data_IF_167293744434
#
_entry.id   IF_167293744434
#
_cell.length_a   1.000
_cell.length_b   1.000
_cell.length_c   1.000
_cell.angle_alpha   90.00
_cell.angle_beta   90.00
_cell.angle_gamma   90.00
#
_symmetry.space_group_name_H-M   'P 1'
#
loop_
_entity.id
_entity.type
_entity.pdbx_description
1 polymer ?
#
# COMPACT_ATOMS: atom_id res chain seq x y z
N UNK A 1 8.64 -3.38 15.52
CA UNK A 1 7.23 -3.11 15.88
C UNK A 1 6.41 -4.32 15.67
N UNK A 2 5.50 -4.43 17.34
CA UNK A 2 4.73 -5.88 16.97
C UNK A 2 3.56 -6.01 15.47
N UNK A 3 3.23 -7.02 15.14
CA UNK A 3 1.94 -7.03 14.12
C UNK A 3 0.95 -6.87 14.38
N UNK A 4 0.57 -7.31 15.68
CA UNK A 4 -0.63 -6.58 16.31
C UNK A 4 -0.62 -5.21 16.21
N UNK A 5 0.47 -4.19 16.38
CA UNK A 5 0.68 -2.65 16.17
C UNK A 5 0.35 -2.02 14.39
N UNK A 6 1.23 -3.07 13.95
CA UNK A 6 0.89 -2.84 12.91
C UNK A 6 -0.41 -2.95 11.99
N UNK A 7 -1.00 -4.15 12.40
CA UNK A 7 -2.33 -3.74 11.91
C UNK A 7 -3.62 -3.49 12.66
N UNK A 8 -3.54 -2.82 13.54
CA UNK A 8 -4.39 -1.42 14.57
C UNK A 8 -4.16 -0.81 13.60
N UNK A 9 -2.70 -0.13 13.24
CA UNK A 9 -2.63 1.52 13.07
C UNK A 9 -2.86 1.19 11.00
N UNK A 10 -3.18 0.54 10.60
CA UNK A 10 -3.41 0.18 9.26
C UNK A 10 -5.31 0.37 9.52
N UNK A 11 -5.75 -0.48 9.90
CA UNK A 11 -7.25 -0.27 10.47
C UNK A 11 -7.33 0.96 10.72
N UNK A 12 -6.60 1.88 11.37
CA UNK A 12 -7.22 3.38 12.15
C UNK A 12 -7.18 4.41 10.69
N UNK A 13 -5.71 3.77 9.98
CA UNK A 13 -5.58 4.81 8.92
C UNK A 13 -6.72 4.58 7.81
N UNK A 14 -7.13 3.36 7.52
CA UNK A 14 -8.28 2.99 6.40
C UNK A 14 -9.60 3.58 7.05
N UNK A 15 -9.68 3.16 8.01
CA UNK A 15 -10.89 4.03 8.96
C UNK A 15 -11.02 5.29 8.85
N UNK A 16 -10.19 6.37 9.35
CA UNK A 16 -9.84 8.06 8.92
C UNK A 16 -10.17 8.05 7.09
N UNK A 17 -9.50 7.50 6.64
CA UNK A 17 -9.59 7.49 4.74
C UNK A 17 -10.86 7.42 4.16
N UNK A 18 -12.00 6.05 4.68
CA UNK A 18 -12.79 6.07 4.64
C UNK A 18 -14.28 6.90 4.67
N UNK A 19 -13.94 7.26 6.46
CA UNK A 19 -14.77 8.50 6.80
C UNK A 19 -14.99 9.70 5.43
N UNK A 20 -13.15 9.87 5.46
CA UNK A 20 -12.69 11.52 5.07
C UNK A 20 -13.84 11.35 3.63
N UNK A 21 -13.47 10.21 2.49
CA UNK A 21 -13.91 9.79 1.41
C UNK A 21 -15.01 9.97 1.20
N UNK A 22 -16.30 9.35 2.21
CA UNK A 22 -17.74 8.82 2.26
C UNK A 22 -18.37 10.62 2.61
N UNK A 23 -17.08 11.59 3.32
CA UNK A 23 -18.11 12.98 3.46
C UNK A 23 -18.19 13.83 2.23
N UNK A 24 -16.50 13.27 1.30
CA UNK A 24 -16.19 14.06 -0.02
C UNK A 24 -17.28 13.90 -1.21
N UNK A 25 -17.65 12.63 -1.11
CA UNK A 25 -18.77 11.92 -2.03
C UNK A 25 -19.84 12.04 -1.58
N UNK A 26 -20.10 12.91 -0.25
CA UNK A 26 -21.62 13.73 -0.55
C UNK A 26 -21.47 14.93 -1.06
N UNK A 27 -20.79 15.64 -1.18
CA UNK A 27 -20.24 16.62 -2.44
C UNK A 27 -19.98 17.10 -3.70
N UNK A 28 -19.14 15.75 -3.92
CA UNK A 28 -18.96 15.06 -4.72
C UNK A 28 -19.06 13.96 -5.69
N UNK A 29 -20.30 13.37 -5.95
CA UNK A 29 -21.08 12.22 -6.25
C UNK A 29 -19.75 11.31 -7.17
N UNK A 30 -18.86 11.86 -7.98
CA UNK A 30 -17.95 11.76 -9.51
C UNK A 30 -16.33 11.09 -8.62
N UNK A 31 -16.23 11.50 -7.40
CA UNK A 31 -14.52 11.32 -6.83
C UNK A 31 -14.38 10.15 -6.72
N UNK A 32 -13.53 9.72 -6.88
CA UNK A 32 -13.12 8.54 -6.95
C UNK A 32 -11.46 8.62 -6.01
N UNK A 33 -11.21 7.63 -4.97
CA UNK A 33 -10.58 7.58 -4.36
C UNK A 33 -9.22 6.41 -4.38
N UNK A 34 -8.00 6.49 -4.21
CA UNK A 34 -7.04 5.60 -4.47
C UNK A 34 -6.43 5.59 -3.10
N UNK A 35 -5.61 4.42 -2.38
CA UNK A 35 -5.54 3.94 -1.40
C UNK A 35 -4.35 2.73 -1.50
N UNK A 36 -3.39 3.82 -0.81
CA UNK A 36 -2.23 2.53 -1.10
C UNK A 36 -1.54 2.31 0.36
N UNK A 37 -1.68 1.23 1.08
CA UNK A 37 -0.08 0.37 2.18
C UNK A 37 0.59 -0.10 1.53
N UNK A 38 2.04 -0.50 2.39
CA UNK A 38 2.67 -1.40 1.78
C UNK A 38 4.01 -1.21 3.12
N UNK A 39 4.35 -2.47 3.85
CA UNK A 39 5.53 -2.49 4.50
C UNK A 39 6.80 -1.84 4.38
N UNK A 40 7.43 -1.38 5.01
CA UNK A 40 8.89 -0.41 5.01
C UNK A 40 9.77 -1.34 5.50
N UNK A 41 11.23 -0.92 4.92
CA UNK A 41 12.34 -1.86 5.26
C UNK A 41 12.59 -2.00 6.87
N UNK A 42 12.01 -0.74 7.58
CA UNK A 42 12.16 -0.78 8.61
C UNK A 42 10.75 -1.26 9.44
N UNK A 43 10.15 -1.69 8.51
CA UNK A 43 8.98 -2.92 9.14
C UNK A 43 7.92 -1.48 9.53
N UNK A 44 7.57 -0.76 9.25
CA UNK A 44 6.65 0.58 9.02
C UNK A 44 5.58 0.54 8.52
N UNK A 45 4.17 1.44 8.59
CA UNK A 45 3.33 1.07 7.82
C UNK A 45 3.37 2.85 6.70
N UNK A 46 4.07 2.22 5.53
CA UNK A 46 3.94 3.40 4.93
C UNK A 46 2.29 3.52 3.71
N UNK A 47 2.06 4.82 4.01
CA UNK A 47 0.74 4.76 3.36
C UNK A 47 0.60 6.57 2.05
N UNK A 48 -0.28 6.21 1.39
CA UNK A 48 -0.24 7.20 0.29
C UNK A 48 -1.85 6.96 -0.10
N UNK A 49 -2.30 8.13 -0.41
CA UNK A 49 -3.75 8.86 -0.86
C UNK A 49 -3.88 9.44 -1.71
N UNK A 50 -4.97 9.69 -2.87
CA UNK A 50 -5.23 10.51 -4.56
C UNK A 50 -6.44 9.77 -4.17
N UNK A 51 -6.76 11.44 -4.89
CA UNK A 51 -8.37 12.02 -4.90
C UNK A 51 -8.55 11.53 -6.74
N UNK A 52 -9.67 11.69 -7.44
CA UNK A 52 -9.65 11.78 -8.83
C UNK A 52 -10.82 12.13 -9.45
N UNK A 53 -11.56 12.81 -10.40
CA UNK A 53 -12.73 13.10 -10.85
C UNK A 53 -13.04 12.55 -12.05
N UNK A 54 -11.96 11.64 -12.55
CA UNK A 54 -12.65 10.28 -13.23
C UNK A 54 -12.47 8.34 -12.98
N UNK A 55 -13.49 7.76 -12.73
CA UNK A 55 -12.96 6.14 -12.30
C UNK A 55 -11.90 5.39 -13.21
N UNK A 56 -11.66 5.47 -14.45
CA UNK A 56 -10.90 5.72 -15.10
C UNK A 56 -9.19 5.91 -15.50
N UNK A 57 -8.97 7.08 -14.73
CA UNK A 57 -7.54 8.37 -14.12
C UNK A 57 -7.56 7.52 -13.21
N UNK A 58 -8.64 6.91 -12.26
CA UNK A 58 -8.37 6.39 -10.76
C UNK A 58 -7.96 4.76 -10.48
N UNK A 59 -8.09 4.21 -11.82
CA UNK A 59 -7.61 3.01 -11.95
C UNK A 59 -6.80 2.56 -13.01
N UNK A 60 -5.90 3.77 -14.05
CA UNK A 60 -4.83 4.00 -14.48
C UNK A 60 -3.95 4.45 -13.33
N UNK A 61 -4.07 4.97 -12.65
CA UNK A 61 -2.57 5.37 -11.09
C UNK A 61 -3.02 4.03 -10.70
N UNK A 62 -4.01 3.58 -10.28
CA UNK A 62 -3.81 2.58 -9.48
C UNK A 62 -2.97 1.49 -9.60
N UNK A 63 -3.25 1.18 -11.02
CA UNK A 63 -2.24 0.12 -12.14
C UNK A 63 -1.37 0.46 -12.13
N UNK A 64 -0.66 1.43 -12.67
CA UNK A 64 0.87 2.54 -12.48
C UNK A 64 1.41 2.16 -10.79
N UNK A 65 1.15 2.09 -10.03
CA UNK A 65 1.27 1.96 -8.65
C UNK A 65 1.63 0.90 -8.62
N UNK A 66 0.13 -0.52 -8.48
CA UNK A 66 0.57 -2.03 -8.49
C UNK A 66 2.05 -2.57 -9.53
N UNK A 67 2.07 -1.82 -10.34
CA UNK A 67 3.29 -1.87 -11.12
C UNK A 67 4.68 -1.84 -10.90
N UNK A 68 4.72 -0.53 -10.18
CA UNK A 68 5.70 -0.05 -9.15
C UNK A 68 6.09 -0.90 -8.20
N UNK A 69 4.70 -0.81 -7.19
CA UNK A 69 4.88 -1.79 -6.12
C UNK A 69 5.91 -3.81 -6.54
N UNK A 70 5.14 -4.52 -7.92
CA UNK A 70 5.87 -5.51 -8.42
C UNK A 70 7.35 -4.77 -8.57
N UNK A 71 7.49 -4.38 -9.17
CA UNK A 71 8.99 -4.04 -9.46
C UNK A 71 9.85 -3.67 -8.17
N UNK A 72 9.36 -3.14 -7.29
CA UNK A 72 9.97 -3.24 -6.29
C UNK A 72 10.05 -4.28 -5.28
N UNK A 73 9.28 -5.43 -5.44
CA UNK A 73 8.64 -6.65 -4.82
C UNK A 73 9.25 -7.34 -5.16
N UNK A 74 10.32 -7.98 -6.45
CA UNK A 74 10.87 -8.63 -7.01
C UNK A 74 11.39 -10.09 -6.35
N UNK A 75 11.45 -9.96 -4.65
CA UNK A 75 11.94 -11.35 -4.11
C UNK A 75 10.17 -11.47 -3.39
N UNK A 76 9.38 -10.76 -3.64
CA UNK A 76 8.05 -11.32 -3.18
C UNK A 76 8.12 -11.08 -1.42
N UNK A 77 8.52 -10.36 -1.03
CA UNK A 77 9.13 -10.08 0.25
C UNK A 77 8.92 -8.22 0.97
N UNK A 78 7.99 -7.94 0.20
CA UNK A 78 7.52 -6.50 0.28
C UNK A 78 6.25 -6.39 0.55
N UNK A 79 5.42 -6.50 1.17
CA UNK A 79 3.92 -6.84 1.44
C UNK A 79 2.46 -5.15 0.91
N UNK A 80 2.03 -5.05 0.28
CA UNK A 80 1.46 -3.84 -0.33
C UNK A 80 0.13 -4.13 -0.45
N UNK A 81 -1.53 -3.28 -0.61
CA UNK A 81 -2.64 -2.83 -0.89
C UNK A 81 -2.29 -1.85 -1.68
N UNK A 82 -3.48 -1.80 -2.61
CA UNK A 82 -3.63 -0.31 -3.57
C UNK A 82 -5.20 -0.75 -3.34
N UNK A 83 -6.42 0.32 -3.18
CA UNK A 83 -7.53 0.04 -3.42
C UNK A 83 -8.11 1.26 -4.26
N UNK A 84 -9.25 1.31 -4.60
CA UNK A 84 -10.08 1.75 -5.67
C UNK A 84 -11.36 2.06 -4.81
N UNK A 85 -11.64 3.09 -4.51
CA UNK A 85 -12.86 3.30 -3.47
C UNK A 85 -13.32 2.03 -2.51
N UNK A 86 -12.30 1.80 -2.16
CA UNK A 86 -12.01 0.80 -1.05
C UNK A 86 -12.17 -0.59 -1.60
N UNK A 87 -11.94 -0.98 -2.85
CA UNK A 87 -11.56 -2.30 -3.67
C UNK A 87 -10.45 -2.91 -3.83
N UNK A 88 -9.64 -3.78 -3.32
CA UNK A 88 -8.47 -3.96 -3.45
C UNK A 88 -8.29 -4.18 -5.04
N UNK A 89 -7.17 -3.88 -5.86
CA UNK A 89 -7.12 -3.66 -6.93
C UNK A 89 -5.36 -4.96 -7.45
N UNK A 90 -4.65 -4.93 -6.58
CA UNK A 90 -3.81 -5.87 -6.76
C UNK A 90 -3.83 -7.45 -6.25
N UNK A 91 -3.63 -8.56 -6.92
CA UNK A 91 -3.74 -9.87 -6.23
C UNK A 91 -2.66 -10.05 -6.13
N UNK A 92 -1.45 -9.82 -6.12
CA UNK A 92 -0.10 -10.33 -5.50
C UNK A 92 0.37 -9.67 -4.36
N UNK A 93 0.18 -8.38 -3.71
CA UNK A 93 0.92 -7.72 -2.62
C UNK A 93 0.71 -8.19 -1.30
N UNK A 94 -0.13 -9.57 -1.23
CA UNK A 94 -0.09 -9.63 0.77
C UNK A 94 0.07 -8.93 1.40
N UNK A 95 -1.05 -7.85 1.20
CA UNK A 95 -0.53 -7.22 2.50
C UNK A 95 -1.17 -7.76 4.36
N UNK A 96 -2.61 -7.75 3.20
CA UNK A 96 -3.47 -8.59 4.69
C UNK A 96 -2.80 -9.80 4.93
N UNK A 97 -2.03 -10.54 4.04
CA UNK A 97 -1.71 -12.18 4.51
C UNK A 97 -1.09 -11.86 5.74
N UNK A 98 -0.04 -10.65 5.22
CA UNK A 98 0.79 -10.48 6.16
C UNK A 98 0.75 -9.75 7.87
N UNK A 99 -0.39 -8.93 7.93
CA UNK A 99 -1.18 -8.47 8.86
C UNK A 99 -1.98 -9.33 9.58
N UNK A 100 -2.67 -10.61 9.06
CA UNK A 100 -2.95 -11.42 9.46
C UNK A 100 -1.96 -12.61 10.05
N UNK A 101 -0.33 -12.76 9.78
CA UNK A 101 0.55 -13.48 10.26
C UNK A 101 0.28 -14.94 9.20
N UNK A 102 -0.41 -14.97 8.26
CA UNK A 102 -0.27 -15.79 7.38
C UNK A 102 0.34 -15.98 6.18
N UNK A 103 1.23 -14.38 5.64
CA UNK A 103 2.51 -14.45 5.47
C UNK A 103 3.55 -13.78 6.53
N UNK A 104 5.24 -14.45 6.17
CA UNK A 104 6.14 -13.82 7.01
C UNK A 104 6.63 -13.70 5.49
N UNK A 105 7.37 -12.43 6.29
CA UNK A 105 9.00 -11.75 5.50
C UNK A 105 10.43 -13.01 5.63
N UNK A 106 10.71 -13.25 5.43
CA UNK A 106 11.71 -14.32 5.51
C UNK A 106 12.79 -13.07 5.45
N UNK A 107 13.89 -13.96 6.25
CA UNK A 107 15.30 -13.10 6.50
C UNK A 107 16.12 -13.34 5.43
N UNK A 108 16.14 -14.20 3.84
CA UNK A 108 16.97 -14.76 3.63
C UNK A 108 17.20 -13.51 2.19
N UNK A 109 18.19 -13.04 2.70
CA UNK A 109 19.10 -12.15 1.47
C UNK A 109 18.42 -10.56 1.37
N UNK A 110 18.82 -10.31 2.41
CA UNK A 110 19.19 -8.58 2.86
C UNK A 110 20.26 -8.39 1.64
N UNK A 111 20.26 -8.34 0.48
CA UNK A 111 21.26 -7.80 -0.21
C UNK A 111 21.80 -6.86 0.18
N UNK A 112 22.95 -6.21 0.80
CA UNK A 112 23.59 -4.86 0.87
C UNK A 112 23.73 -4.61 -0.36
N UNK A 113 23.22 -4.57 -1.56
CA UNK A 113 23.31 -3.76 -3.11
C UNK A 113 22.80 -2.87 -3.06
N UNK A 114 21.89 -2.27 -2.35
CA UNK A 114 20.86 -1.35 -2.43
C UNK A 114 21.58 -0.04 -1.43
N UNK A 115 22.25 -0.27 -0.36
CA UNK A 115 22.86 0.88 0.44
C UNK A 115 24.33 1.32 -0.13
N UNK A 116 24.77 0.79 -0.94
CA UNK A 116 26.61 1.11 -2.00
C UNK A 116 25.79 2.37 -2.65
N UNK A 117 25.13 2.59 -3.53
CA UNK A 117 24.29 3.42 -4.24
C UNK A 117 23.90 4.90 -3.45
N UNK A 118 23.70 4.59 -2.36
CA UNK A 118 23.36 6.90 -2.01
C UNK A 118 24.53 7.22 -1.61
N UNK A 119 25.73 6.51 -1.41
CA UNK A 119 27.44 6.91 -0.94
C UNK A 119 27.99 7.32 -1.71
N UNK A 120 28.11 6.59 -3.22
CA UNK A 120 29.06 7.00 -3.72
C UNK A 120 28.96 7.94 -4.56
N UNK A 121 28.86 9.25 -4.10
CA UNK A 121 29.66 10.44 -4.71
C UNK A 121 30.57 11.04 -3.52
#
# INVERSE_FOLDING_TARGET
MELTTLNKEYNLLREESQEKFVKMSMIEPDINFVEEYWITSDHTLGNTKAYFNSYEMAVEFALDRVDYRMLLNEDGQKPFIILVNGKAINTHGQLEAFLNGEFQIKAENIVENHVRKLYAF
#
